data_IF_067992842567
#
_entry.id   IF_067992842567
#
_cell.length_a   1.000
_cell.length_b   1.000
_cell.length_c   1.000
_cell.angle_alpha   90.00
_cell.angle_beta   90.00
_cell.angle_gamma   90.00
#
_symmetry.space_group_name_H-M   'P 1'
#
loop_
_entity.id
_entity.type
_entity.pdbx_description
1 polymer ?
#
# COMPACT_ATOMS: atom_id res chain seq x y z
N UNK A 1 9.55 19.87 1.04
CA UNK A 1 10.17 19.77 2.55
C UNK A 1 9.92 18.06 2.75
N UNK A 2 11.29 17.63 3.73
CA UNK A 2 11.25 16.64 4.18
C UNK A 2 10.87 16.47 5.84
N UNK A 3 9.80 15.89 6.39
CA UNK A 3 9.83 15.54 7.80
C UNK A 3 9.61 14.39 8.42
N UNK A 4 10.44 13.91 9.60
CA UNK A 4 10.60 12.42 10.28
C UNK A 4 9.90 13.28 11.44
N UNK A 5 8.93 12.05 11.56
CA UNK A 5 8.10 11.88 12.96
C UNK A 5 8.12 10.70 13.56
N UNK A 6 8.44 11.08 15.34
CA UNK A 6 8.84 9.69 16.07
C UNK A 6 7.50 10.48 17.03
N UNK A 7 6.88 9.36 17.19
CA UNK A 7 5.36 9.10 18.29
C UNK A 7 5.44 7.72 18.91
N UNK A 8 4.74 7.62 20.23
CA UNK A 8 4.27 6.47 20.26
C UNK A 8 3.01 6.61 19.79
N UNK A 9 2.64 5.66 19.41
CA UNK A 9 1.77 5.13 18.34
C UNK A 9 0.30 4.34 19.65
N UNK A 10 -0.68 4.39 19.22
CA UNK A 10 -1.65 3.57 20.41
C UNK A 10 -1.79 2.06 19.75
N UNK A 11 -1.66 1.99 18.35
CA UNK A 11 -2.31 0.85 17.62
C UNK A 11 -1.14 -0.17 18.13
N UNK A 12 0.41 0.14 17.42
CA UNK A 12 1.10 -0.72 17.78
C UNK A 12 1.91 -0.41 19.25
N UNK A 13 1.54 0.06 19.64
CA UNK A 13 2.03 0.02 21.36
C UNK A 13 3.59 0.31 21.21
N UNK A 14 4.41 0.83 20.32
CA UNK A 14 5.73 0.98 20.78
C UNK A 14 5.64 2.43 19.92
N UNK A 15 7.09 3.37 20.60
CA UNK A 15 7.39 4.04 19.33
C UNK A 15 7.55 3.81 18.00
N UNK A 16 7.35 4.62 16.94
CA UNK A 16 7.43 4.51 15.93
C UNK A 16 7.98 5.49 15.14
N UNK A 17 8.08 5.51 13.82
CA UNK A 17 8.75 6.43 12.78
C UNK A 17 7.78 6.65 11.59
N UNK A 18 7.82 7.98 10.75
CA UNK A 18 7.19 8.22 9.62
C UNK A 18 8.20 9.10 9.09
N UNK A 19 8.46 9.07 8.05
CA UNK A 19 8.85 10.01 7.02
C UNK A 19 7.59 10.12 6.13
N UNK A 20 7.86 11.88 5.95
CA UNK A 20 6.99 12.70 5.26
C UNK A 20 7.10 13.67 4.30
N UNK A 21 7.02 13.48 3.13
CA UNK A 21 7.45 14.63 2.24
C UNK A 21 6.22 15.57 2.26
N UNK A 22 6.47 16.93 1.98
CA UNK A 22 5.76 17.66 2.18
C UNK A 22 6.00 18.64 0.88
N UNK A 23 4.78 18.51 -0.24
CA UNK A 23 5.14 19.95 -1.23
C UNK A 23 5.42 21.01 -0.97
N UNK A 24 6.56 21.72 -1.67
CA UNK A 24 7.01 23.29 -1.26
C UNK A 24 5.99 24.14 -1.39
N UNK A 25 4.71 24.16 -2.02
CA UNK A 25 4.49 25.27 -2.45
C UNK A 25 2.96 24.27 -2.29
N UNK A 26 1.87 25.65 -0.89
CA UNK A 26 0.38 25.13 -0.73
C UNK A 26 -0.36 25.48 -2.21
N UNK A 27 -1.41 24.90 -2.46
CA UNK A 27 -2.19 24.93 -3.37
C UNK A 27 -2.48 27.01 -3.33
N UNK A 28 -2.53 27.63 -4.35
CA UNK A 28 -3.10 29.33 -4.11
C UNK A 28 -4.43 29.40 -4.03
N UNK A 29 -5.00 28.08 -4.09
CA UNK A 29 -6.60 28.23 -4.27
C UNK A 29 -6.97 27.89 -2.75
N UNK A 30 -5.68 27.22 -2.04
CA UNK A 30 -5.86 26.55 -0.59
C UNK A 30 -6.82 25.21 -0.89
N UNK A 31 -6.29 24.58 -1.92
CA UNK A 31 -7.02 22.68 -1.87
C UNK A 31 -6.39 22.44 -1.02
N UNK A 32 -6.67 21.23 -0.63
CA UNK A 32 -6.00 20.43 0.26
C UNK A 32 -5.19 19.44 -0.51
N UNK A 33 -3.56 19.33 -0.27
CA UNK A 33 -2.75 18.61 -1.06
C UNK A 33 -3.26 17.12 -0.86
N UNK A 34 -3.12 16.25 -2.36
CA UNK A 34 -3.24 14.89 -2.37
C UNK A 34 -1.94 14.41 -1.77
N UNK A 35 -2.44 13.32 -1.06
CA UNK A 35 -1.53 12.19 0.08
C UNK A 35 -1.30 10.85 -0.48
N UNK A 36 -0.39 10.80 -1.18
CA UNK A 36 0.12 8.97 -1.21
C UNK A 36 0.76 8.35 0.06
N UNK A 37 -0.05 7.67 1.03
CA UNK A 37 0.58 6.70 1.67
C UNK A 37 1.43 5.36 1.06
N UNK A 38 2.62 5.28 1.58
CA UNK A 38 3.26 4.52 0.70
C UNK A 38 3.89 3.19 1.68
N UNK A 39 3.95 2.22 1.34
CA UNK A 39 4.15 1.20 2.02
C UNK A 39 5.60 0.87 1.39
N UNK A 40 6.13 0.34 2.64
CA UNK A 40 7.42 -0.31 2.08
C UNK A 40 7.34 -2.46 2.06
N UNK A 41 8.33 -2.61 1.19
CA UNK A 41 8.51 -4.16 1.33
C UNK A 41 8.90 -4.84 2.35
N UNK A 42 9.26 -6.36 3.03
CA UNK A 42 9.08 -7.08 4.01
C UNK A 42 10.40 -6.88 4.60
N UNK A 43 11.77 -6.42 4.19
CA UNK A 43 13.07 -6.15 4.48
C UNK A 43 12.75 -4.72 4.60
N UNK A 44 12.18 -3.95 4.52
CA UNK A 44 11.99 -2.18 4.74
C UNK A 44 11.76 -1.82 5.77
N UNK A 45 11.98 -0.62 6.00
CA UNK A 45 11.26 0.32 6.87
C UNK A 45 11.02 1.68 6.28
N UNK A 46 10.17 2.71 7.12
CA UNK A 46 10.16 3.69 6.43
C UNK A 46 11.14 5.05 6.34
N UNK A 47 12.38 4.67 6.09
CA UNK A 47 13.35 5.30 4.97
C UNK A 47 13.49 4.70 3.52
N UNK A 48 13.22 3.30 3.30
CA UNK A 48 13.23 2.71 1.71
C UNK A 48 12.97 3.26 0.76
N UNK A 49 11.92 4.03 0.80
CA UNK A 49 11.88 4.56 -0.47
C UNK A 49 12.70 5.97 -0.66
N UNK A 50 12.84 6.53 0.64
CA UNK A 50 13.82 7.41 0.17
C UNK A 50 15.02 7.71 -0.08
N UNK A 51 15.94 6.00 0.33
CA UNK A 51 16.93 6.04 0.30
C UNK A 51 17.00 5.16 -1.54
N UNK A 52 16.18 4.51 -1.55
CA UNK A 52 16.77 3.33 -2.92
C UNK A 52 15.11 4.30 -4.08
N UNK A 53 14.98 5.17 -3.94
CA UNK A 53 14.06 6.03 -4.73
C UNK A 53 14.55 7.09 -5.00
N UNK A 54 13.56 7.72 -6.08
CA UNK A 54 13.50 9.28 -6.43
C UNK A 54 12.17 9.91 -5.91
N UNK A 55 11.40 8.94 -5.02
CA UNK A 55 9.84 9.10 -4.65
C UNK A 55 10.27 10.86 -4.32
N UNK A 56 10.91 11.35 -3.22
CA UNK A 56 10.94 12.85 -3.77
C UNK A 56 10.85 13.45 -4.46
N UNK A 57 11.83 13.10 -5.78
CA UNK A 57 11.68 14.05 -7.19
C UNK A 57 10.41 13.90 -7.68
N UNK A 58 9.54 12.65 -7.66
CA UNK A 58 8.11 12.43 -8.10
C UNK A 58 7.52 13.20 -7.39
N UNK A 59 7.15 13.39 -6.38
CA UNK A 59 6.42 13.93 -5.14
C UNK A 59 6.17 15.07 -5.29
N UNK A 60 7.62 16.25 -5.68
CA UNK A 60 7.39 17.46 -6.08
C UNK A 60 7.23 17.27 -7.53
N UNK A 61 6.86 16.85 -8.71
CA UNK A 61 6.62 16.90 -9.78
C UNK A 61 5.15 16.61 -9.75
N UNK A 62 4.73 15.79 -9.20
CA UNK A 62 2.94 15.83 -8.77
C UNK A 62 2.78 16.90 -8.18
N UNK A 63 3.32 17.31 -7.36
CA UNK A 63 2.86 18.57 -5.98
C UNK A 63 2.06 17.44 -4.98
N UNK A 64 2.59 16.42 -4.67
CA UNK A 64 1.61 15.72 -3.71
C UNK A 64 2.65 15.28 -2.59
N UNK A 65 2.18 15.14 -1.59
CA UNK A 65 2.50 14.81 0.11
C UNK A 65 2.63 13.15 -0.06
N UNK A 66 3.93 13.00 0.28
CA UNK A 66 4.48 11.17 0.73
C UNK A 66 4.79 10.80 2.10
N UNK A 67 3.55 10.25 2.49
CA UNK A 67 3.81 9.65 4.03
C UNK A 67 4.20 8.26 4.35
N UNK A 68 5.14 7.43 4.32
CA UNK A 68 6.24 6.55 4.84
C UNK A 68 6.50 6.14 6.40
N UNK A 69 5.21 5.17 6.60
CA UNK A 69 5.10 4.56 7.82
C UNK A 69 6.14 3.53 7.91
N UNK A 70 6.69 2.99 9.25
CA UNK A 70 7.41 1.88 9.64
C UNK A 70 6.44 1.07 9.83
N UNK A 71 6.17 -0.25 9.31
CA UNK A 71 5.56 -1.20 9.36
C UNK A 71 6.11 -2.50 9.80
N UNK A 72 7.13 -2.58 9.98
CA UNK A 72 7.89 -3.89 10.20
C UNK A 72 7.68 -5.14 8.98
N UNK A 73 7.65 -6.27 9.83
CA UNK A 73 7.04 -7.62 9.48
C UNK A 73 5.83 -8.01 9.02
N UNK A 74 4.88 -6.96 9.53
CA UNK A 74 3.69 -6.98 9.92
C UNK A 74 2.53 -7.97 8.87
N UNK A 75 3.06 -7.59 7.93
CA UNK A 75 1.75 -7.88 6.38
C UNK A 75 1.14 -7.33 6.48
N UNK A 76 1.17 -5.63 7.28
CA UNK A 76 -0.47 -4.95 7.47
C UNK A 76 -1.18 -5.75 7.98
N UNK A 77 -0.79 -6.18 8.76
CA UNK A 77 -2.13 -6.77 9.57
C UNK A 77 -2.08 -6.36 10.95
N UNK A 78 -3.31 -6.62 11.38
CA UNK A 78 -3.70 -6.10 13.25
C UNK A 78 -3.22 -7.16 13.68
N UNK A 79 -1.62 -8.13 14.33
CA UNK A 79 -1.20 -9.01 14.48
C UNK A 79 -1.96 -9.75 15.83
N UNK A 80 -1.07 -11.10 15.70
CA UNK A 80 -1.82 -12.13 16.67
C UNK A 80 -1.15 -11.43 17.80
N UNK A 81 -0.07 -11.05 18.28
CA UNK A 81 0.46 -10.19 19.11
C UNK A 81 0.19 -9.26 19.71
N UNK A 82 -0.91 -8.29 19.02
CA UNK A 82 -1.82 -7.32 19.51
C UNK A 82 -0.61 -6.01 19.10
N UNK A 83 0.45 -6.00 18.06
CA UNK A 83 0.48 -4.34 17.55
C UNK A 83 -0.50 -4.54 15.87
N UNK A 84 -0.94 -3.60 15.89
CA UNK A 84 -2.46 -3.04 14.88
C UNK A 84 -1.91 -2.83 13.81
N UNK A 85 -0.67 -2.80 13.03
CA UNK A 85 -0.17 -2.61 12.05
C UNK A 85 -0.80 -2.07 10.53
N UNK A 86 -2.18 -2.67 10.81
CA UNK A 86 -3.43 -2.29 9.80
C UNK A 86 -3.88 -1.17 10.09
N UNK A 87 -4.29 -1.01 11.49
CA UNK A 87 -5.58 -0.31 12.00
C UNK A 87 -4.22 1.12 12.18
N UNK A 88 -2.95 0.76 12.36
CA UNK A 88 -2.23 2.15 12.24
C UNK A 88 -2.04 2.72 11.03
N UNK A 89 -1.89 2.23 10.16
CA UNK A 89 -1.52 2.34 8.44
C UNK A 89 -3.28 3.52 7.99
N UNK A 90 -4.32 2.58 8.55
CA UNK A 90 -5.43 2.85 7.99
C UNK A 90 -6.19 4.03 8.55
N UNK A 91 -5.78 4.09 9.83
CA UNK A 91 -6.59 4.80 10.63
C UNK A 91 -5.76 6.00 11.79
N UNK A 92 -5.09 5.23 12.45
CA UNK A 92 -4.39 6.42 13.36
C UNK A 92 -3.05 7.11 12.94
N UNK A 93 -2.27 7.12 11.76
CA UNK A 93 -1.60 7.66 10.93
C UNK A 93 -1.96 8.87 10.10
N UNK A 94 -3.55 8.61 9.49
CA UNK A 94 -4.16 9.51 8.63
C UNK A 94 -4.89 10.59 9.50
N UNK A 95 -5.19 9.69 10.71
CA UNK A 95 -5.70 10.96 11.74
C UNK A 95 -4.70 11.97 12.32
N UNK A 96 -3.65 11.46 12.77
CA UNK A 96 -2.62 12.40 13.04
C UNK A 96 -2.19 13.27 12.40
N UNK A 97 -1.35 12.50 10.80
CA UNK A 97 -1.55 13.60 10.04
C UNK A 97 -2.09 14.63 9.88
N UNK A 98 -3.75 14.66 9.44
CA UNK A 98 -4.62 15.19 9.31
C UNK A 98 -4.65 16.61 10.37
N UNK A 99 -4.57 15.98 11.78
CA UNK A 99 -4.28 16.77 13.13
C UNK A 99 -2.81 17.66 12.94
N UNK A 100 -2.09 17.18 12.41
CA UNK A 100 -0.49 17.87 12.10
C UNK A 100 -0.40 18.79 11.09
N UNK A 101 -1.13 18.35 10.03
CA UNK A 101 -0.66 19.13 8.50
C UNK A 101 -1.75 19.55 8.30
N UNK A 102 -2.45 20.96 7.83
CA UNK A 102 -3.97 21.58 7.94
C UNK A 102 -4.15 21.30 6.09
N UNK A 103 -3.40 20.82 5.53
CA UNK A 103 -3.40 20.50 4.16
C UNK A 103 -3.70 19.33 3.59
N UNK A 104 -4.01 18.57 4.77
CA UNK A 104 -4.23 17.09 4.29
C UNK A 104 -5.87 16.74 4.85
N UNK A 105 -6.46 16.21 3.92
CA UNK A 105 -7.93 15.99 4.04
C UNK A 105 -8.48 14.65 4.09
N UNK A 106 -9.89 14.35 4.78
CA UNK A 106 -9.97 12.83 4.55
C UNK A 106 -11.18 12.71 3.27
N UNK A 107 -11.36 13.32 2.34
CA UNK A 107 -12.15 13.15 1.18
C UNK A 107 -11.33 12.42 0.20
N UNK A 108 -12.00 11.48 0.60
CA UNK A 108 -11.18 10.23 -0.69
C UNK A 108 -10.71 10.63 -2.21
N UNK A 109 -10.98 11.68 -3.13
CA UNK A 109 -10.19 12.44 -3.89
C UNK A 109 -8.92 12.44 -3.45
N UNK A 110 -8.86 12.87 -2.29
CA UNK A 110 -7.34 13.25 -2.13
C UNK A 110 -5.90 12.31 -1.64
N UNK A 111 -6.58 11.18 -1.40
CA UNK A 111 -6.08 10.00 -0.65
C UNK A 111 -5.48 8.99 -1.44
N UNK A 112 -4.31 8.84 -1.73
CA UNK A 112 -3.86 7.52 -2.36
C UNK A 112 -3.15 6.63 -1.69
N UNK A 113 -3.56 5.45 -2.09
CA UNK A 113 -2.18 3.99 -0.73
C UNK A 113 -1.38 4.03 -2.23
N UNK A 114 -0.28 3.47 -1.68
CA UNK A 114 0.61 2.41 -2.66
C UNK A 114 1.51 1.41 -2.09
N UNK A 115 2.09 0.63 -2.51
CA UNK A 115 3.50 0.07 -1.98
C UNK A 115 4.05 -1.31 -2.95
N UNK A 116 5.25 -1.85 -2.66
CA UNK A 116 5.64 -2.64 -3.12
C UNK A 116 5.56 -3.92 -2.15
N UNK A 117 5.98 -5.18 -3.14
CA UNK A 117 5.80 -6.39 -2.49
C UNK A 117 4.61 -6.64 -1.36
N UNK A 118 5.18 -7.13 -0.21
CA UNK A 118 4.52 -7.33 0.92
C UNK A 118 3.51 -5.65 1.55
N UNK A 119 4.17 -4.53 0.94
CA UNK A 119 3.60 -3.24 0.95
C UNK A 119 2.17 -2.92 -0.40
N UNK A 120 2.96 -3.59 -1.55
CA UNK A 120 1.69 -3.52 -2.51
C UNK A 120 0.73 -4.50 -2.14
N UNK A 121 0.76 -5.46 -1.04
CA UNK A 121 -0.13 -6.26 -0.67
C UNK A 121 -0.90 -5.74 0.26
N UNK A 122 -0.38 -4.81 0.72
CA UNK A 122 -1.08 -3.97 2.08
C UNK A 122 -1.69 -2.76 1.81
N UNK A 123 -0.95 -1.96 0.54
CA UNK A 123 -1.83 -1.15 -0.17
C UNK A 123 -3.35 -1.77 -0.90
N UNK A 124 -2.92 -2.61 -1.33
CA UNK A 124 -4.37 -3.19 -2.24
C UNK A 124 -5.25 -3.66 -1.04
N UNK A 125 -4.91 -4.04 0.15
CA UNK A 125 -5.88 -4.61 0.93
C UNK A 125 -6.28 -3.54 1.45
N UNK A 126 -5.86 -2.35 2.24
CA UNK A 126 -6.26 -0.70 2.77
C UNK A 126 -7.26 -0.58 1.40
N UNK A 127 -7.09 -0.48 -0.02
CA UNK A 127 -8.03 -0.10 -1.09
C UNK A 127 -9.70 -0.72 -0.94
N UNK A 128 -8.95 -1.70 -0.74
CA UNK A 128 -10.06 -2.58 -0.65
C UNK A 128 -11.45 -2.96 0.34
N UNK A 129 -10.63 -2.76 1.50
CA UNK A 129 -11.12 -3.22 3.03
C UNK A 129 -12.07 -1.37 3.08
N UNK A 130 -10.94 -0.27 2.79
CA UNK A 130 -11.56 1.29 2.85
C UNK A 130 -11.60 1.63 1.62
N UNK A 131 -12.35 1.07 0.54
CA UNK A 131 -12.46 1.92 -0.79
C UNK A 131 -12.70 3.36 -0.66
N UNK A 132 -14.01 3.56 0.35
CA UNK A 132 -14.51 5.48 0.44
C UNK A 132 -13.29 6.24 1.08
N UNK A 133 -11.75 5.48 1.24
CA UNK A 133 -10.81 6.40 1.60
C UNK A 133 -10.37 6.97 0.88
N UNK A 134 -9.90 6.15 -0.54
CA UNK A 134 -8.83 6.18 -1.49
C UNK A 134 -9.76 6.20 -2.61
N UNK A 135 -8.98 7.26 -3.73
CA UNK A 135 -9.41 7.25 -4.96
C UNK A 135 -8.72 6.27 -5.74
N UNK A 136 -7.15 6.27 -5.44
CA UNK A 136 -6.45 5.44 -5.91
C UNK A 136 -5.43 4.26 -4.90
N UNK A 137 -5.30 3.30 -5.98
CA UNK A 137 -4.01 2.19 -5.38
C UNK A 137 -3.20 2.07 -6.53
N UNK A 138 -1.40 2.22 -6.02
CA UNK A 138 -0.44 1.33 -6.94
C UNK A 138 -0.14 0.30 -5.91
N UNK A 139 0.30 -0.91 -6.70
CA UNK A 139 0.64 -2.24 -6.75
C UNK A 139 2.13 -2.58 -7.23
N UNK A 140 3.25 -2.56 -6.96
CA UNK A 140 4.51 -2.99 -7.64
C UNK A 140 5.14 -4.48 -7.18
N UNK A 141 4.84 -5.30 -7.90
CA UNK A 141 5.19 -6.43 -7.48
C UNK A 141 4.33 -7.35 -6.02
N UNK A 142 3.33 -7.10 -6.59
CA UNK A 142 2.61 -7.42 -4.83
C UNK A 142 2.01 -8.70 -4.41
N UNK A 143 3.21 -9.02 -3.09
CA UNK A 143 2.59 -10.57 -2.37
C UNK A 143 0.99 -10.44 -2.75
N UNK A 144 0.12 -10.27 -3.93
CA UNK A 144 -1.00 -10.21 -3.52
C UNK A 144 -2.02 -11.28 -3.36
N UNK A 145 -1.39 -12.82 -3.36
CA UNK A 145 -2.19 -13.73 -2.54
C UNK A 145 -1.02 -14.15 -1.70
N UNK A 146 -1.71 -13.94 0.15
CA UNK A 146 -0.95 -14.91 0.97
C UNK A 146 -1.48 -16.20 1.16
N UNK A 147 -2.73 -16.44 0.55
CA UNK A 147 -3.00 -17.84 1.17
C UNK A 147 -2.61 -18.75 0.67
N UNK A 148 -1.53 -18.84 -0.30
CA UNK A 148 -1.35 -20.06 -1.18
C UNK A 148 -0.43 -20.89 -0.45
N UNK A 149 -0.20 -22.31 -0.48
CA UNK A 149 0.26 -22.97 0.19
C UNK A 149 1.76 -23.00 -0.25
N UNK A 150 2.21 -23.28 -1.13
CA UNK A 150 3.88 -22.94 -1.41
C UNK A 150 4.79 -22.06 -1.55
N UNK A 151 3.85 -20.77 -0.64
CA UNK A 151 5.21 -19.31 -0.50
C UNK A 151 5.86 -19.90 0.85
N UNK A 152 6.62 -20.21 0.66
CA UNK A 152 8.20 -20.72 1.74
C UNK A 152 7.90 -19.79 2.56
N UNK A 153 6.76 -19.60 3.50
CA UNK A 153 7.10 -18.13 4.48
C UNK A 153 6.92 -19.06 5.54
N UNK A 154 7.76 -17.86 6.36
CA UNK A 154 8.14 -18.20 7.64
C UNK A 154 6.90 -18.44 8.50
N UNK A 155 6.72 -19.76 8.92
CA UNK A 155 5.71 -19.87 9.49
C UNK A 155 5.15 -19.53 10.62
N UNK A 156 6.51 -18.87 11.57
CA UNK A 156 6.62 -18.55 12.94
C UNK A 156 5.91 -17.13 12.41
N UNK A 157 6.38 -16.46 11.57
CA UNK A 157 5.77 -14.70 11.16
C UNK A 157 4.39 -15.16 10.75
N UNK A 158 3.88 -16.25 10.20
CA UNK A 158 2.97 -15.88 9.86
C UNK A 158 1.56 -16.10 11.26
N UNK A 159 2.32 -16.65 11.86
CA UNK A 159 1.40 -17.24 12.99
C UNK A 159 1.20 -15.71 13.86
N UNK A 160 2.53 -15.06 13.90
CA UNK A 160 2.92 -14.08 15.21
C UNK A 160 1.90 -13.01 14.32
N UNK A 161 1.79 -13.21 13.21
CA UNK A 161 0.74 -12.19 12.24
C UNK A 161 -0.30 -12.27 12.29
N UNK A 162 -0.82 -13.34 11.97
CA UNK A 162 -2.23 -13.66 11.63
C UNK A 162 -3.18 -14.91 12.54
N UNK A 163 -2.38 -15.29 13.75
CA UNK A 163 -3.14 -16.43 14.72
C UNK A 163 -2.25 -17.59 14.99
N UNK A 164 -1.65 -17.60 15.95
CA UNK A 164 -1.07 -18.68 17.02
C UNK A 164 -1.65 -19.63 16.11
N UNK A 165 -2.70 -20.23 16.18
CA UNK A 165 -2.87 -21.77 15.86
C UNK A 165 -3.44 -21.93 14.74
N UNK A 166 -2.36 -21.03 13.74
CA UNK A 166 -2.55 -20.96 12.14
C UNK A 166 -1.60 -22.43 11.61
N UNK A 167 -2.18 -23.86 11.07
CA UNK A 167 -1.34 -24.51 10.55
C UNK A 167 -0.82 -24.23 8.99
N UNK A 168 -1.76 -23.50 8.45
CA UNK A 168 -1.53 -23.28 7.16
C UNK A 168 -2.17 -22.05 6.94
N UNK A 169 -1.45 -20.87 5.85
CA UNK A 169 -1.64 -20.12 5.23
C UNK A 169 -3.17 -20.09 4.59
N UNK A 170 -3.35 -21.05 3.50
CA UNK A 170 -4.79 -21.64 3.33
C UNK A 170 -6.06 -21.10 4.62
N UNK A 171 -5.61 -21.23 5.62
CA UNK A 171 -6.75 -20.34 6.82
C UNK A 171 -7.24 -19.11 6.45
N UNK A 172 -6.23 -18.44 5.72
CA UNK A 172 -6.81 -17.16 5.43
C UNK A 172 -7.62 -16.92 4.14
N UNK A 173 -7.78 -18.05 3.97
CA UNK A 173 -9.06 -18.13 2.56
C UNK A 173 -9.90 -17.33 2.98
N UNK A 174 -10.80 -16.64 2.07
CA UNK A 174 -12.75 -15.97 2.50
C UNK A 174 -12.07 -14.60 4.11
N UNK A 175 -10.67 -14.96 4.60
CA UNK A 175 -10.76 -14.40 5.69
C UNK A 175 -10.50 -12.42 4.91
N UNK A 176 -10.18 -11.35 6.22
CA UNK A 176 -9.71 -9.63 5.78
C UNK A 176 -8.29 -9.69 5.12
N UNK A 177 -8.06 -11.52 4.75
CA UNK A 177 -6.97 -10.79 4.61
C UNK A 177 -6.51 -11.98 3.04
N UNK A 178 -7.67 -12.25 2.36
CA UNK A 178 -7.74 -12.72 1.21
C UNK A 178 -8.08 -11.89 -0.01
N UNK A 179 -7.13 -11.48 -0.47
CA UNK A 179 -7.64 -9.81 -1.21
C UNK A 179 -8.43 -10.62 -2.31
N UNK A 180 -8.59 -11.73 -2.92
CA UNK A 180 -8.86 -11.63 -4.18
C UNK A 180 -10.58 -12.19 -3.59
N UNK A 181 -11.02 -12.74 -2.29
CA UNK A 181 -12.17 -12.67 -1.75
C UNK A 181 -12.67 -11.03 -1.31
N UNK A 182 -12.15 -10.29 -0.53
CA UNK A 182 -12.54 -9.17 -0.59
C UNK A 182 -12.50 -8.71 -2.26
N UNK A 183 -12.08 -9.07 -3.01
CA UNK A 183 -12.57 -7.68 -4.42
C UNK A 183 -14.06 -8.10 -4.98
N UNK A 184 -13.92 -9.94 -4.65
CA UNK A 184 -15.65 -10.35 -5.16
C UNK A 184 -16.43 -9.64 -4.15
N UNK A 185 -16.29 -9.47 -3.16
CA UNK A 185 -17.18 -8.89 -1.74
C UNK A 185 -17.66 -7.86 -2.56
N UNK A 186 -16.86 -6.95 -2.38
CA UNK A 186 -16.60 -5.61 -2.86
C UNK A 186 -17.52 -5.17 -4.32
N UNK A 187 -17.17 -6.15 -5.14
CA UNK A 187 -18.53 -6.06 -6.22
C UNK A 187 -19.60 -6.10 -6.47
N UNK A 188 -20.16 -7.37 -5.47
CA UNK A 188 -21.18 -8.14 -5.29
C UNK A 188 -21.88 -6.83 -4.00
N UNK A 189 -21.50 -6.32 -3.87
CA UNK A 189 -21.88 -5.01 -2.74
C UNK A 189 -22.09 -3.85 -3.33
N UNK A 190 -21.52 -3.94 -4.69
CA UNK A 190 -21.47 -2.77 -5.51
C UNK A 190 -20.84 -1.58 -5.21
N UNK A 191 -19.75 -1.75 -4.27
CA UNK A 191 -18.79 -0.70 -4.14
C UNK A 191 -17.93 0.23 -4.81
N UNK A 192 -18.05 1.20 -5.64
CA UNK A 192 -17.11 1.89 -6.18
C UNK A 192 -15.93 1.94 -5.81
N UNK A 193 -14.79 1.08 -6.02
CA UNK A 193 -13.47 0.35 -5.88
C UNK A 193 -12.55 1.40 -6.21
N UNK A 194 -10.91 2.17 -5.68
CA UNK A 194 -9.98 2.72 -6.02
C UNK A 194 -9.62 1.88 -7.63
N UNK A 195 -9.14 3.34 -7.92
CA UNK A 195 -8.81 2.70 -9.32
C UNK A 195 -7.00 2.72 -9.57
N UNK A 196 -6.79 1.16 -9.88
CA UNK A 196 -5.56 0.69 -9.60
C UNK A 196 -4.84 0.64 -10.59
N UNK A 197 -3.21 0.85 -9.76
CA UNK A 197 -2.34 1.00 -11.03
C UNK A 197 -1.19 -0.51 -10.67
N UNK A 198 -1.28 -1.73 -11.57
CA UNK A 198 -0.61 -2.73 -11.07
C UNK A 198 0.59 -3.51 -11.92
N UNK A 199 2.06 -3.61 -11.93
CA UNK A 199 3.31 -3.43 -12.51
C UNK A 199 3.73 -4.71 -11.80
N UNK A 200 4.08 -5.35 -12.52
CA UNK A 200 5.36 -6.85 -12.23
C UNK A 200 6.38 -6.78 -12.97
N UNK A 201 7.12 -7.25 -12.88
CA UNK A 201 8.02 -7.81 -14.07
C UNK A 201 8.11 -8.82 -14.08
N UNK A 202 8.69 -9.08 -15.60
CA UNK A 202 8.35 -10.55 -16.70
C UNK A 202 9.50 -11.53 -15.55
N UNK A 203 10.71 -11.02 -15.40
CA UNK A 203 11.82 -12.19 -14.18
C UNK A 203 10.96 -12.24 -12.56
N UNK A 204 9.99 -11.45 -12.22
CA UNK A 204 9.49 -11.33 -10.71
C UNK A 204 8.67 -12.72 -10.68
N UNK A 205 8.86 -13.32 -9.24
CA UNK A 205 8.55 -14.83 -8.53
C UNK A 205 7.17 -14.83 -8.87
N UNK A 206 6.67 -13.18 -8.39
CA UNK A 206 5.35 -12.96 -8.07
C UNK A 206 4.33 -12.24 -9.47
N UNK A 207 5.29 -12.43 -10.48
CA UNK A 207 4.60 -12.71 -12.07
C UNK A 207 3.04 -13.10 -12.01
N UNK A 208 3.04 -14.72 -11.41
CA UNK A 208 1.53 -15.15 -11.70
C UNK A 208 0.44 -15.27 -10.88
N UNK A 209 1.01 -14.49 -9.52
CA UNK A 209 -0.39 -13.90 -8.95
C UNK A 209 -0.35 -12.85 -9.11
N UNK A 210 0.58 -12.10 -9.42
CA UNK A 210 -0.46 -10.39 -10.38
C UNK A 210 -1.18 -10.95 -11.33
N UNK A 211 -1.06 -11.61 -12.27
CA UNK A 211 -1.54 -12.07 -13.47
C UNK A 211 -3.12 -12.46 -12.73
N UNK A 212 -3.19 -13.24 -11.83
CA UNK A 212 -4.31 -13.79 -11.76
C UNK A 212 -5.32 -13.14 -10.94
N UNK A 213 -4.53 -11.92 -10.19
CA UNK A 213 -5.30 -10.91 -9.64
C UNK A 213 -5.84 -10.09 -10.58
N UNK A 214 -5.09 -9.65 -11.57
CA UNK A 214 -5.60 -8.62 -12.99
C UNK A 214 -6.56 -9.18 -13.44
N UNK A 215 -6.51 -10.57 -14.02
CA UNK A 215 -7.78 -11.48 -14.32
C UNK A 215 -9.08 -11.28 -13.54
N UNK A 216 -8.79 -11.76 -12.30
CA UNK A 216 -9.79 -11.12 -11.68
C UNK A 216 -10.79 -10.10 -11.91
N UNK A 217 -9.56 -8.83 -11.31
CA UNK A 217 -9.99 -7.50 -11.68
C UNK A 217 -10.94 -7.10 -12.81
N UNK A 218 -10.46 -7.60 -13.96
CA UNK A 218 -10.51 -7.67 -15.26
C UNK A 218 -12.32 -8.41 -15.51
N UNK A 219 -12.37 -9.70 -14.96
CA UNK A 219 -13.70 -10.76 -14.92
C UNK A 219 -14.80 -9.51 -14.07
N UNK A 220 -13.74 -9.22 -13.46
CA UNK A 220 -15.66 -8.00 -12.40
C UNK A 220 -15.29 -7.03 -13.14
N UNK A 221 -15.25 -5.82 -13.78
CA UNK A 221 -15.20 -5.56 -14.65
C UNK A 221 -14.55 -4.06 -13.73
N UNK A 222 -13.53 -4.22 -12.95
CA UNK A 222 -13.14 -3.30 -12.11
C UNK A 222 -12.16 -1.86 -12.95
N UNK A 223 -12.14 -1.11 -12.68
CA UNK A 223 -11.43 -0.14 -13.25
C UNK A 223 -9.50 -0.31 -12.91
N UNK A 224 -8.93 -0.74 -13.78
CA UNK A 224 -7.30 -0.99 -13.34
C UNK A 224 -6.36 -1.14 -14.51
N UNK A 225 -5.38 -0.51 -14.13
CA UNK A 225 -4.39 -0.26 -15.62
C UNK A 225 -3.04 -1.57 -14.73
N UNK A 226 -2.79 -2.68 -15.90
CA UNK A 226 -2.25 -3.77 -15.24
C UNK A 226 -0.58 -3.48 -16.45
N UNK A 227 0.48 -3.61 -15.94
CA UNK A 227 1.50 -3.39 -16.92
C UNK A 227 2.38 -4.59 -16.42
N UNK A 228 3.06 -5.10 -17.39
CA UNK A 228 4.19 -6.19 -17.54
C UNK A 228 5.58 -5.97 -18.45
N UNK A 229 6.69 -5.57 -18.03
CA UNK A 229 7.83 -5.76 -18.77
C UNK A 229 9.05 -6.26 -18.33
N UNK A 230 9.70 -6.07 -18.59
CA UNK A 230 11.36 -6.80 -18.31
C UNK A 230 11.83 -5.87 -16.98
N UNK A 231 11.97 -7.17 -15.49
CA UNK A 231 12.35 -6.74 -14.66
C UNK A 231 11.98 -7.71 -13.30
N UNK A 232 12.67 -7.71 -12.52
CA UNK A 232 12.53 -8.43 -11.57
C UNK A 232 12.13 -8.07 -9.97
N UNK A 233 12.32 -8.85 -8.54
CA UNK A 233 11.80 -8.09 -7.39
C UNK A 233 13.01 -7.14 -6.89
N UNK A 234 13.27 -6.36 -6.87
CA UNK A 234 14.30 -5.11 -7.05
C UNK A 234 13.58 -3.47 -7.25
N UNK A 235 14.49 -2.83 -6.40
CA UNK A 235 15.05 -1.46 -6.46
C UNK A 235 14.24 -0.54 -7.89
N UNK A 236 15.13 -1.12 -8.40
CA UNK A 236 15.33 -0.34 -9.87
C UNK A 236 14.56 -0.29 -10.47
N UNK A 237 13.69 -1.00 -10.43
CA UNK A 237 12.72 -1.23 -11.18
C UNK A 237 11.12 -0.93 -10.42
N UNK A 238 11.27 -1.12 -9.09
CA UNK A 238 10.09 -0.33 -8.38
C UNK A 238 10.16 1.14 -8.30
N UNK A 239 11.59 1.85 -8.21
CA UNK A 239 11.27 3.28 -8.78
C UNK A 239 11.07 3.84 -9.90
N UNK A 240 10.99 3.31 -11.17
CA UNK A 240 10.70 3.75 -12.31
C UNK A 240 9.01 3.57 -12.39
N UNK A 241 8.55 2.09 -11.91
CA UNK A 241 7.79 1.80 -11.80
C UNK A 241 6.77 2.86 -10.85
N UNK A 242 7.35 3.12 -9.89
CA UNK A 242 6.48 4.67 -8.75
C UNK A 242 6.25 5.60 -9.94
N UNK A 243 6.82 5.76 -10.58
CA UNK A 243 6.91 7.17 -11.39
C UNK A 243 5.93 6.69 -12.47
N UNK A 244 5.76 5.81 -13.58
CA UNK A 244 4.37 5.40 -14.15
C UNK A 244 3.52 5.48 -13.37
N UNK A 245 3.37 4.60 -12.31
CA UNK A 245 1.97 4.63 -11.60
C UNK A 245 1.11 5.97 -11.18
N UNK A 246 2.47 6.87 -10.75
CA UNK A 246 1.87 8.24 -10.47
C UNK A 246 1.59 9.04 -11.46
N UNK A 247 2.16 8.74 -13.02
CA UNK A 247 1.76 9.27 -14.10
C UNK A 247 0.38 8.79 -14.48
N UNK A 248 -0.03 7.66 -14.08
CA UNK A 248 -1.27 6.54 -15.05
C UNK A 248 -2.12 7.48 -14.19
N UNK A 249 -2.09 7.59 -12.47
CA UNK A 249 -3.05 8.17 -11.80
C UNK A 249 -3.07 9.58 -11.96
N UNK A 250 -2.68 9.99 -11.69
CA UNK A 250 -2.22 11.87 -11.38
C UNK A 250 -1.99 12.76 -12.68
N UNK A 251 -1.74 12.20 -14.00
CA UNK A 251 -1.47 12.63 -15.14
C UNK A 251 0.03 12.60 -15.08
N UNK A 252 0.52 12.95 -16.36
CA UNK A 252 1.70 13.23 -16.85
C UNK A 252 2.66 14.58 -16.06
N UNK A 253 3.62 14.58 -15.30
CA UNK A 253 4.27 16.10 -14.85
C UNK A 253 5.46 15.97 -15.44
#
# INVERSE_FOLDING_TARGET
MLLKLSFQSKEIKKMTQVNVILPDETDPAGEPCTVLWLFHGLHGDHNSWMQESGIKKYAKAHRIAVVMPDADRSWYADTAYGANYFSFVTKELPELCRKTFSSFSAERKYNLVGGLSMGGYGAVKAALTYPEQYAACISLSGSLDITRKNRACDLELWKSNFGFDLQSPLELEGTAHDLFALARKNCEEGKALPKTYIWCGLEDSLLPVNQEFHQLLTSLGVDHTYEESTGNHSWKWWDLHIQSGLNCLLGEK
#
